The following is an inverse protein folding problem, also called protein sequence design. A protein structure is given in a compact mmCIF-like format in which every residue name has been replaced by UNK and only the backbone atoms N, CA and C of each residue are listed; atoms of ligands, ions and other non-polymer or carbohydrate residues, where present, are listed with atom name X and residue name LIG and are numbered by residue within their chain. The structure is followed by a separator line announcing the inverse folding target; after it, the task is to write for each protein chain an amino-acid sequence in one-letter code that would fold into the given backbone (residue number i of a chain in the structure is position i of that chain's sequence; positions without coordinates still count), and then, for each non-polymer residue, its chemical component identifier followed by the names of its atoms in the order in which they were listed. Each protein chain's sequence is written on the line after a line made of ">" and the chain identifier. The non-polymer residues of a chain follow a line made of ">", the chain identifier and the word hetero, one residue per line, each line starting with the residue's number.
data_IF_964585397714
#
_entry.id   IF_964585397714
#
_cell.length_a   1.000
_cell.length_b   1.000
_cell.length_c   1.000
_cell.angle_alpha   90.00
_cell.angle_beta   90.00
_cell.angle_gamma   90.00
#
_symmetry.space_group_name_H-M   'P 1'
#
loop_
_entity.id
_entity.type
_entity.pdbx_description
1 polymer ?
#
# COMPACT_ATOMS: atom_id res chain seq x y z
N UNK A 1 -15.71 -8.29 11.38
CA UNK A 1 -14.42 -7.32 11.35
C UNK A 1 -14.16 -7.86 9.75
N UNK A 2 -15.39 -7.36 9.06
CA UNK A 2 -15.05 -7.89 7.94
C UNK A 2 -16.65 -7.10 7.26
N UNK A 3 -17.29 -6.01 8.10
CA UNK A 3 -18.22 -5.46 6.72
C UNK A 3 -18.67 -4.13 7.40
N UNK A 4 -17.45 -3.31 7.01
CA UNK A 4 -17.10 -2.49 6.00
C UNK A 4 -16.81 -2.44 4.90
N UNK A 5 -18.67 -2.06 3.87
CA UNK A 5 -18.95 -1.94 2.99
C UNK A 5 -17.79 -1.79 2.04
N UNK A 6 -17.72 -2.32 1.13
CA UNK A 6 -16.36 -2.35 -0.01
C UNK A 6 -16.51 -0.95 -0.69
N UNK A 7 -15.90 -0.19 0.14
CA UNK A 7 -16.08 1.67 -0.58
C UNK A 7 -15.19 1.32 -1.71
N UNK A 8 -16.12 2.21 -2.96
CA UNK A 8 -15.86 2.39 -4.14
C UNK A 8 -14.01 2.76 -4.30
N UNK A 9 -13.49 2.19 -4.59
CA UNK A 9 -12.19 2.71 -4.49
C UNK A 9 -11.88 4.27 -5.27
N UNK A 10 -11.96 5.01 -4.18
CA UNK A 10 -11.52 6.32 -5.00
C UNK A 10 -10.26 6.73 -3.76
N UNK A 11 -9.69 7.87 -4.73
CA UNK A 11 -8.09 8.11 -4.46
C UNK A 11 -7.73 8.59 -2.59
N UNK A 12 -8.88 9.10 -2.54
CA UNK A 12 -8.99 9.16 -1.18
C UNK A 12 -9.50 8.26 -0.26
N UNK A 13 -9.74 7.39 -0.26
CA UNK A 13 -10.16 6.22 0.37
C UNK A 13 -9.14 4.82 0.57
N UNK A 14 -8.70 5.30 -0.80
CA UNK A 14 -6.82 4.29 -0.96
C UNK A 14 -5.96 5.08 0.02
N UNK A 15 -5.70 6.45 -0.24
CA UNK A 15 -5.37 7.05 1.06
C UNK A 15 -5.64 6.85 2.35
N UNK A 16 -6.49 6.99 2.65
CA UNK A 16 -7.29 6.37 4.41
C UNK A 16 -6.58 5.05 4.54
N UNK A 17 -7.33 4.23 3.61
CA UNK A 17 -6.98 2.76 3.88
C UNK A 17 -5.45 2.49 3.95
N UNK A 18 -4.45 2.81 3.62
CA UNK A 18 -3.18 2.61 4.07
C UNK A 18 -2.73 3.14 5.63
N UNK A 19 -3.30 3.60 6.22
CA UNK A 19 -2.96 4.15 7.53
C UNK A 19 -3.64 3.09 8.58
N UNK A 20 -4.61 2.67 8.77
CA UNK A 20 -4.86 1.30 9.22
C UNK A 20 -4.04 0.17 9.27
N UNK A 21 -3.79 0.31 8.05
CA UNK A 21 -2.98 -1.05 7.17
C UNK A 21 -1.32 -0.75 7.91
N UNK A 22 -0.78 -0.12 7.86
CA UNK A 22 0.39 0.25 8.27
C UNK A 22 0.61 0.48 10.19
N UNK A 23 -0.41 0.80 10.67
CA UNK A 23 -0.46 0.58 12.14
C UNK A 23 -0.59 -1.02 12.50
N UNK A 24 -1.62 -1.61 11.91
CA UNK A 24 -1.56 -3.54 11.96
C UNK A 24 -0.10 -3.78 11.75
N UNK A 25 0.40 -3.31 10.91
CA UNK A 25 2.08 -4.23 10.58
C UNK A 25 3.15 -3.59 11.58
N UNK A 26 3.07 -2.34 12.13
CA UNK A 26 3.61 -1.25 13.32
C UNK A 26 3.58 -2.55 14.69
N UNK A 27 2.05 -2.82 15.41
CA UNK A 27 1.38 -3.12 16.30
C UNK A 27 1.95 -4.82 16.06
N UNK A 28 2.17 -5.28 14.66
CA UNK A 28 2.65 -7.04 14.79
C UNK A 28 4.16 -6.61 14.14
N UNK A 29 4.98 -5.72 14.85
CA UNK A 29 6.31 -5.22 14.10
C UNK A 29 7.19 -6.08 13.71
N UNK A 30 7.59 -7.41 15.06
CA UNK A 30 8.09 -8.63 14.81
C UNK A 30 8.35 -9.31 13.69
N UNK A 31 6.63 -9.32 13.38
CA UNK A 31 6.80 -10.38 12.49
C UNK A 31 6.87 -9.60 11.48
N UNK A 32 7.18 -8.57 10.86
CA UNK A 32 7.37 -7.76 9.69
C UNK A 32 9.20 -7.52 9.62
N UNK A 33 9.76 -7.39 10.41
CA UNK A 33 10.82 -7.33 10.47
C UNK A 33 11.88 -8.66 10.38
N UNK A 34 10.96 -9.53 10.98
CA UNK A 34 11.72 -10.45 10.87
C UNK A 34 11.35 -11.51 9.80
N UNK A 35 10.10 -11.09 9.36
CA UNK A 35 9.34 -11.94 8.38
C UNK A 35 9.76 -12.94 7.62
N UNK A 36 11.40 -12.66 7.07
CA UNK A 36 12.01 -13.90 6.18
C UNK A 36 12.73 -15.14 7.41
N UNK A 37 13.06 -14.97 8.47
CA UNK A 37 13.37 -15.98 9.86
C UNK A 37 12.23 -16.56 9.78
N UNK A 38 11.42 -15.67 10.45
CA UNK A 38 9.80 -16.67 10.53
C UNK A 38 9.44 -17.61 9.65
N UNK A 39 9.29 -16.74 8.41
CA UNK A 39 9.26 -18.22 7.00
C UNK A 39 10.00 -19.14 7.07
N UNK A 40 11.33 -19.06 7.44
CA UNK A 40 12.15 -20.16 7.30
C UNK A 40 11.59 -21.11 8.78
N UNK A 41 11.92 -20.49 9.84
CA UNK A 41 11.42 -21.69 10.71
C UNK A 41 9.89 -21.76 10.84
N UNK A 42 9.22 -21.63 10.60
CA UNK A 42 8.01 -22.35 10.49
C UNK A 42 7.17 -22.37 9.10
N UNK A 43 7.40 -23.62 8.60
CA UNK A 43 6.74 -23.66 7.35
C UNK A 43 5.82 -23.44 6.75
N UNK A 44 4.31 -24.26 7.98
CA UNK A 44 3.35 -24.15 7.70
C UNK A 44 3.01 -22.80 7.61
N UNK A 45 3.42 -21.71 8.21
CA UNK A 45 3.17 -19.96 8.42
C UNK A 45 3.98 -19.69 7.06
N UNK A 46 4.94 -20.14 6.18
CA UNK A 46 5.16 -19.32 5.06
C UNK A 46 4.55 -19.68 3.75
N UNK A 47 3.51 -20.95 4.19
CA UNK A 47 2.41 -21.37 3.23
C UNK A 47 1.55 -20.21 3.23
N UNK A 48 0.86 -19.96 4.26
CA UNK A 48 -0.22 -19.62 5.07
C UNK A 48 0.14 -18.00 4.51
N UNK A 49 1.56 -17.50 4.15
CA UNK A 49 2.19 -16.11 4.28
C UNK A 49 2.27 -15.39 2.27
N UNK A 50 2.78 -16.49 1.96
CA UNK A 50 2.97 -17.18 0.46
C UNK A 50 1.52 -16.74 -0.23
N UNK A 51 0.54 -17.40 0.39
CA UNK A 51 -1.12 -17.29 -0.12
C UNK A 51 -1.79 -15.69 0.15
N UNK A 52 -0.90 -14.99 1.08
CA UNK A 52 -1.49 -13.65 1.89
C UNK A 52 -0.79 -12.63 0.92
N UNK A 53 0.10 -13.32 0.50
CA UNK A 53 0.76 -11.89 0.15
C UNK A 53 0.73 -12.17 -1.70
N UNK A 54 0.05 -13.32 -2.23
CA UNK A 54 -0.58 -13.17 -3.89
C UNK A 54 -1.52 -12.39 -3.56
N UNK A 55 -2.83 -12.36 -2.33
CA UNK A 55 -4.00 -11.84 -2.06
C UNK A 55 -4.03 -10.21 -2.00
N UNK A 56 -2.77 -10.08 -1.25
CA UNK A 56 -2.66 -8.53 -1.24
C UNK A 56 -1.80 -8.19 -2.68
N UNK A 57 -0.96 -8.35 -3.44
CA UNK A 57 -0.75 -7.85 -4.74
C UNK A 57 -1.72 -7.86 -5.70
N UNK A 58 -2.76 -8.80 -5.66
CA UNK A 58 -4.15 -8.93 -6.72
C UNK A 58 -4.83 -7.46 -5.89
N UNK A 59 -5.19 -7.87 -5.21
CA UNK A 59 -6.01 -6.59 -4.36
C UNK A 59 -5.30 -5.18 -4.72
N UNK A 60 -4.02 -4.92 -4.35
CA UNK A 60 -3.58 -3.73 -5.17
C UNK A 60 -3.68 -3.37 -6.43
N UNK A 61 -3.85 -4.35 -7.23
CA UNK A 61 -4.05 -4.71 -9.13
C UNK A 61 -5.01 -4.33 -9.31
N UNK A 62 -6.16 -5.00 -8.40
CA UNK A 62 -7.65 -4.49 -8.65
C UNK A 62 -7.80 -3.20 -8.25
N UNK A 63 -7.23 -2.71 -7.49
CA UNK A 63 -7.55 -1.42 -7.19
C UNK A 63 -6.86 -0.01 -8.46
N UNK A 64 -5.60 -0.70 -8.86
CA UNK A 64 -5.19 0.00 -10.15
C UNK A 64 -5.99 -0.08 -11.05
N UNK A 65 -6.53 -1.20 -11.66
CA UNK A 65 -7.63 -1.62 -12.80
C UNK A 65 -9.21 -0.60 -12.62
N UNK A 66 -9.29 -0.54 -11.17
CA UNK A 66 -10.48 0.25 -11.00
C UNK A 66 -10.43 1.60 -11.33
N UNK A 67 -8.69 2.37 -10.73
CA UNK A 67 -8.84 3.69 -11.01
C UNK A 67 -8.87 4.03 -12.92
N UNK A 68 -8.09 2.87 -13.42
CA UNK A 68 -7.94 3.21 -14.86
C UNK A 68 -9.59 3.00 -15.21
N UNK A 69 -10.49 1.75 -15.25
CA UNK A 69 -11.89 1.96 -15.58
C UNK A 69 -12.42 3.27 -15.31
N UNK A 70 -12.47 3.86 -13.89
CA UNK A 70 -12.83 5.23 -13.65
C UNK A 70 -12.36 6.50 -13.66
N UNK A 71 -11.36 6.08 -15.01
CA UNK A 71 -10.25 7.27 -15.63
C UNK A 71 -9.91 7.78 -14.47
N UNK A 72 -9.01 7.75 -13.49
CA UNK A 72 -8.56 8.23 -12.57
C UNK A 72 -7.01 8.20 -12.52
N UNK A 73 -6.51 6.90 -13.80
CA UNK A 73 -5.26 6.69 -13.72
C UNK A 73 -5.41 6.45 -15.23
N UNK A 74 -4.08 6.61 -15.98
CA UNK A 74 -4.06 6.30 -17.67
C UNK A 74 -4.13 4.78 -17.71
N UNK A 75 -4.35 4.74 -18.71
CA UNK A 75 -4.37 2.97 -19.58
C UNK A 75 -2.67 2.49 -18.91
N UNK A 76 -2.11 1.27 -19.00
CA UNK A 76 -0.79 0.68 -18.91
C UNK A 76 -0.33 1.29 -20.26
N UNK A 77 1.10 1.47 -20.20
CA UNK A 77 1.97 2.46 -21.31
C UNK A 77 2.46 1.01 -21.89
N UNK A 78 3.25 -0.09 -20.96
CA UNK A 78 3.66 -1.47 -21.95
C UNK A 78 3.00 -2.49 -20.84
N UNK A 79 2.46 -3.20 -21.53
CA UNK A 79 2.01 -4.72 -20.82
C UNK A 79 2.42 -5.03 -19.31
N UNK A 80 1.61 -5.59 -18.18
CA UNK A 80 2.34 -5.48 -17.26
C UNK A 80 3.03 -4.49 -16.53
N UNK A 81 2.94 -3.30 -16.76
CA UNK A 81 3.53 -2.02 -15.96
C UNK A 81 2.36 -2.34 -14.42
N UNK A 82 1.28 -2.27 -14.67
CA UNK A 82 0.61 -2.24 -13.28
C UNK A 82 0.72 -3.64 -12.78
N UNK A 83 0.99 -4.75 -13.03
CA UNK A 83 1.63 -5.39 -12.09
C UNK A 83 2.84 -5.69 -11.31
N UNK A 84 3.85 -4.60 -12.15
CA UNK A 84 5.19 -4.73 -11.62
C UNK A 84 4.92 -3.42 -10.78
N UNK A 85 4.02 -2.58 -10.78
CA UNK A 85 3.41 -1.50 -9.93
C UNK A 85 2.97 -1.99 -8.73
N UNK A 86 1.92 -2.85 -8.32
CA UNK A 86 1.23 -3.60 -7.59
C UNK A 86 2.40 -4.44 -6.57
N UNK A 87 3.18 -5.43 -7.06
CA UNK A 87 4.47 -5.91 -6.67
C UNK A 87 5.23 -4.24 -4.94
N UNK A 88 5.74 -3.68 -6.35
CA UNK A 88 6.35 -2.61 -6.21
C UNK A 88 5.72 -2.28 -4.79
N UNK A 89 4.20 -1.74 -5.04
CA UNK A 89 3.73 -0.69 -3.72
C UNK A 89 3.78 -1.69 -3.04
N UNK A 90 3.34 -3.74 -2.89
CA UNK A 90 3.32 -4.26 -1.90
C UNK A 90 4.74 -4.45 -1.48
N UNK A 91 5.85 -4.16 -1.90
CA UNK A 91 6.84 -4.41 -1.39
C UNK A 91 7.06 -3.09 -0.59
N UNK A 92 7.11 -1.80 -1.07
CA UNK A 92 7.11 -0.85 0.18
C UNK A 92 6.19 -0.85 1.48
N UNK A 93 4.89 -1.48 1.49
CA UNK A 93 3.88 -1.44 2.58
C UNK A 93 4.68 -2.79 3.50
N UNK A 94 4.90 -3.61 3.29
CA UNK A 94 5.41 -4.90 3.99
C UNK A 94 6.76 -4.38 4.47
N UNK A 95 8.05 -3.88 3.35
CA UNK A 95 9.16 -3.88 3.69
C UNK A 95 9.33 -2.18 4.67
N UNK A 96 8.62 -1.61 4.64
CA UNK A 96 8.56 -0.54 5.33
C UNK A 96 9.16 0.18 6.52
N UNK A 97 8.98 -0.93 7.17
CA UNK A 97 9.04 -1.11 8.49
C UNK A 97 10.77 -1.51 8.52
N UNK A 98 11.15 -2.03 8.40
CA UNK A 98 12.56 -2.91 8.07
C UNK A 98 13.43 -1.92 7.53
N UNK A 99 13.37 -1.30 6.51
CA UNK A 99 13.77 -0.09 5.39
C UNK A 99 14.05 0.78 6.93
N UNK A 100 12.70 1.40 7.39
CA UNK A 100 13.00 2.42 8.49
C UNK A 100 14.32 2.43 9.67
N UNK A 101 14.00 1.39 10.01
CA UNK A 101 14.88 0.78 11.44
C UNK A 101 16.14 0.38 10.46
N UNK A 102 16.63 0.15 9.52
CA UNK A 102 17.57 0.03 8.72
C UNK A 102 18.59 1.13 8.49
N UNK A 103 17.59 2.37 8.16
CA UNK A 103 18.40 3.90 7.56
C UNK A 103 18.02 5.20 8.43
N UNK A 104 17.33 4.46 9.90
CA UNK A 104 17.68 5.41 10.83
C UNK A 104 16.69 6.44 10.39
N UNK A 105 15.52 5.86 9.73
CA UNK A 105 14.69 6.83 9.19
C UNK A 105 13.25 7.61 10.31
N UNK A 106 13.76 9.08 10.26
CA UNK A 106 13.25 9.99 11.42
C UNK A 106 11.76 10.35 11.01
N UNK A 107 10.78 10.44 11.14
CA UNK A 107 9.74 11.34 10.84
C UNK A 107 8.24 10.34 10.93
N UNK A 108 7.19 11.15 10.97
CA UNK A 108 6.07 10.35 10.92
C UNK A 108 5.90 9.24 9.54
N UNK A 109 6.11 8.03 10.64
CA UNK A 109 5.79 6.30 9.67
C UNK A 109 5.03 6.52 8.50
N UNK A 110 3.75 6.94 8.66
CA UNK A 110 2.14 6.84 7.83
C UNK A 110 3.27 7.72 6.13
N UNK A 111 2.91 8.74 6.76
CA UNK A 111 2.87 9.96 5.82
C UNK A 111 4.21 9.49 4.86
N UNK A 112 5.32 9.39 5.30
CA UNK A 112 6.43 8.75 4.01
C UNK A 112 6.37 7.34 3.92
N UNK A 113 5.77 6.14 4.67
CA UNK A 113 5.22 5.02 3.55
C UNK A 113 4.00 5.55 2.11
N UNK A 114 3.32 6.37 2.92
CA UNK A 114 2.23 6.81 1.69
C UNK A 114 2.81 7.98 0.13
N UNK A 115 3.99 8.79 0.86
CA UNK A 115 4.16 9.40 0.52
C UNK A 115 5.47 8.84 -1.19
N UNK A 116 6.15 7.83 -0.47
CA UNK A 116 7.02 6.58 -0.99
C UNK A 116 6.04 6.17 -2.68
N UNK A 117 4.74 5.82 -2.02
CA UNK A 117 3.77 5.06 -2.94
C UNK A 117 3.30 6.56 -3.96
N UNK A 118 2.96 6.97 -3.80
CA UNK A 118 2.10 8.35 -3.98
C UNK A 118 3.31 9.02 -5.21
N UNK A 119 4.08 8.80 -4.75
CA UNK A 119 5.63 9.29 -5.94
C UNK A 119 5.41 8.11 -7.14
N UNK A 120 5.20 7.12 -6.95
CA UNK A 120 4.91 6.35 -8.23
C UNK A 120 3.90 6.25 -8.64
N UNK A 121 2.71 6.75 -8.02
CA UNK A 121 1.45 6.60 -8.95
C UNK A 121 1.24 7.68 -8.97
N UNK A 122 1.50 9.31 -8.83
CA UNK A 122 1.19 10.40 -9.05
C UNK A 122 1.42 10.80 -10.33
N UNK A 123 2.63 10.08 -11.17
CA UNK A 123 3.32 10.26 -12.70
C UNK A 123 2.15 9.18 -13.79
N UNK A 124 1.01 8.71 -12.69
CA UNK A 124 0.60 7.40 -13.89
C UNK A 124 -0.82 8.13 -13.74
N UNK A 125 -1.72 8.87 -12.93
CA UNK A 125 -2.97 9.78 -12.79
C UNK A 125 -2.83 10.35 -14.29
N UNK A 126 -3.98 10.39 -14.37
CA UNK A 126 -5.30 11.41 -15.50
C UNK A 126 -5.06 12.97 -14.93
N UNK A 127 -5.71 13.86 -15.43
CA UNK A 127 -5.89 15.14 -14.92
C UNK A 127 -6.92 15.11 -13.92
N UNK A 128 -7.98 14.36 -14.03
CA UNK A 128 -9.07 13.96 -13.24
C UNK A 128 -8.07 13.03 -12.05
N UNK A 129 -7.24 12.25 -12.02
CA UNK A 129 -7.30 11.60 -10.87
C UNK A 129 -5.91 12.59 -10.33
N UNK A 130 -4.94 13.78 -10.96
CA UNK A 130 -4.68 14.25 -10.58
C UNK A 130 -5.39 15.16 -9.33
N UNK A 131 -6.10 16.11 -10.47
CA UNK A 131 -7.34 16.67 -9.22
C UNK A 131 -7.98 16.34 -8.00
N UNK A 132 -7.69 14.76 -7.76
CA UNK A 132 -8.99 13.86 -6.85
C UNK A 132 -7.88 13.97 -6.03
N UNK A 133 -6.50 13.86 -6.36
CA UNK A 133 -5.18 13.61 -5.25
C UNK A 133 -4.69 14.58 -4.55
N UNK A 134 -4.92 16.06 -5.35
CA UNK A 134 -4.56 17.43 -5.14
C UNK A 134 -5.54 17.69 -3.84
N UNK A 135 -7.22 16.88 -3.32
CA UNK A 135 -7.76 17.52 -2.41
C UNK A 135 -7.42 16.36 -0.53
N UNK A 136 -5.87 15.72 -1.33
CA UNK A 136 -5.48 15.00 0.19
C UNK A 136 -5.20 16.25 0.89
N UNK A 137 -5.41 15.88 2.33
CA UNK A 137 -4.80 16.27 3.03
C UNK A 137 -3.82 15.00 4.35
N UNK A 138 -2.79 14.83 4.06
CA UNK A 138 -1.83 14.30 4.82
C UNK A 138 -1.88 14.53 6.24
N UNK A 139 -2.49 15.49 6.48
CA UNK A 139 -2.30 15.90 8.20
C UNK A 139 -3.72 15.72 9.14
N UNK A 140 -4.30 15.15 8.50
CA UNK A 140 -6.17 15.15 8.78
C UNK A 140 -5.85 13.58 10.00
N UNK A 141 -4.92 12.62 9.05
CA UNK A 141 -5.53 11.02 9.73
C UNK A 141 -4.01 11.03 10.83
N UNK A 142 -3.41 12.01 11.40
CA UNK A 142 -2.25 11.64 12.29
C UNK A 142 -2.70 11.95 13.91
N UNK A 143 -4.05 13.07 14.23
CA UNK A 143 -4.33 13.57 14.77
C UNK A 143 -5.50 12.30 15.90
N UNK A 144 -5.77 11.36 15.50
CA UNK A 144 -6.80 10.37 15.82
C UNK A 144 -5.78 9.10 16.09
N UNK A 145 -5.47 9.70 17.83
CA UNK A 145 -4.67 8.33 19.06
C UNK A 145 -4.24 8.98 20.04
#
# INVERSE_FOLDING_TARGET
>A
MLDSVQMIPSIENIHRQMVPLLQLYERYRFLQQDILEVSRAYPHLAEIMRGQFKNQIRYIKAIIDYSVGSGNMNPEARMGQYQQLSETVWMIITFWLAQRELRDQKGNLYNQARSAIWNLTIPLLTEKGLANFNKIDFNEEVIAN
#
